data_IF_836506312889
#
_entry.id   IF_836506312889
#
_cell.length_a   1.000
_cell.length_b   1.000
_cell.length_c   1.000
_cell.angle_alpha   90.00
_cell.angle_beta   90.00
_cell.angle_gamma   90.00
#
_symmetry.space_group_name_H-M   'P 1'
#
loop_
_entity.id
_entity.type
_entity.pdbx_description
1 polymer ?
#
# COMPACT_ATOMS: atom_id res chain seq x y z
N UNK A 1 1.63 -8.61 -7.83
CA UNK A 1 3.48 -9.84 -8.37
C UNK A 1 3.83 -8.89 -9.33
N UNK A 2 5.15 -9.19 -9.68
CA UNK A 2 5.96 -8.72 -10.47
C UNK A 2 7.36 -9.06 -10.27
N UNK A 3 8.16 -8.73 -11.54
CA UNK A 3 9.74 -9.23 -11.71
C UNK A 3 10.53 -8.01 -11.36
N UNK A 4 10.39 -7.26 -11.28
CA UNK A 4 11.11 -5.81 -11.20
C UNK A 4 10.57 -4.77 -10.34
N UNK A 5 11.25 -4.44 -9.29
CA UNK A 5 10.85 -3.47 -8.25
C UNK A 5 11.79 -2.19 -7.92
N UNK A 6 11.53 -1.42 -8.07
CA UNK A 6 12.08 0.02 -7.68
C UNK A 6 11.43 0.34 -6.00
N UNK A 7 12.09 0.67 -5.08
CA UNK A 7 11.48 1.08 -4.06
C UNK A 7 13.00 1.47 -3.53
N UNK A 8 11.90 2.52 -1.72
CA UNK A 8 12.98 3.11 -1.00
C UNK A 8 12.34 3.08 0.76
N UNK A 9 12.85 3.64 1.12
CA UNK A 9 12.83 3.40 2.80
C UNK A 9 13.17 4.78 3.03
N UNK A 10 11.83 5.87 3.65
CA UNK A 10 11.99 6.86 4.35
C UNK A 10 12.68 6.98 5.75
N UNK A 11 13.02 8.07 6.05
CA UNK A 11 13.38 8.57 7.70
C UNK A 11 12.29 7.83 8.44
N UNK A 12 12.84 6.83 10.06
CA UNK A 12 12.60 6.57 10.64
C UNK A 12 12.89 6.77 11.61
N UNK A 13 12.95 7.59 12.57
CA UNK A 13 13.37 8.30 13.81
C UNK A 13 13.98 7.60 15.15
N UNK A 14 15.11 7.04 14.84
CA UNK A 14 15.46 5.97 15.50
C UNK A 14 15.86 6.91 16.90
N UNK A 15 15.68 5.53 17.79
CA UNK A 15 15.36 5.76 19.47
C UNK A 15 15.71 4.65 19.64
N UNK A 16 17.42 4.45 19.92
CA UNK A 16 18.02 3.27 20.55
C UNK A 16 19.04 2.86 19.91
N UNK A 17 19.26 1.28 19.51
CA UNK A 17 19.87 1.07 18.51
C UNK A 17 19.71 0.54 17.17
N UNK A 18 19.93 1.32 16.02
CA UNK A 18 19.49 0.99 14.74
C UNK A 18 19.49 -0.03 14.36
N UNK A 19 18.19 -0.40 13.32
CA UNK A 19 18.32 -1.67 13.28
C UNK A 19 18.30 -2.03 11.72
N UNK A 20 18.52 -2.95 10.92
CA UNK A 20 18.42 -2.98 9.50
C UNK A 20 17.36 -2.99 9.12
N UNK A 21 17.10 -2.48 7.84
CA UNK A 21 15.68 -2.72 7.24
C UNK A 21 15.37 -4.08 6.68
N UNK A 22 14.19 -4.38 6.71
CA UNK A 22 14.27 -6.22 6.14
C UNK A 22 12.99 -5.82 4.78
N UNK A 23 13.27 -6.66 4.03
CA UNK A 23 12.57 -7.28 3.03
C UNK A 23 11.90 -8.58 3.20
N UNK A 24 10.69 -8.79 2.80
CA UNK A 24 10.31 -10.08 2.54
C UNK A 24 9.82 -10.37 1.42
N UNK A 25 10.27 -11.21 0.61
CA UNK A 25 9.44 -11.67 -1.23
C UNK A 25 9.19 -13.02 -1.06
N UNK A 26 7.88 -13.72 -1.29
CA UNK A 26 7.01 -14.32 -1.56
C UNK A 26 7.09 -15.13 -3.02
N UNK A 27 6.54 -16.45 -3.70
CA UNK A 27 5.89 -15.82 -5.06
C UNK A 27 4.83 -17.34 -4.59
N UNK A 28 3.73 -16.84 -5.60
CA UNK A 28 2.58 -18.20 -5.91
C UNK A 28 3.17 -19.41 -7.23
N UNK A 29 4.08 -18.65 -7.60
CA UNK A 29 4.60 -19.71 -9.08
C UNK A 29 5.21 -20.88 -8.37
N UNK A 30 4.88 -21.68 -9.25
CA UNK A 30 5.34 -23.44 -9.19
C UNK A 30 6.74 -23.51 -9.52
N UNK A 31 7.81 -22.64 -9.92
CA UNK A 31 8.83 -22.34 -10.56
C UNK A 31 9.52 -21.83 -9.02
N UNK A 32 10.47 -22.07 -8.33
CA UNK A 32 11.35 -21.63 -7.30
C UNK A 32 11.93 -19.81 -7.85
N UNK A 33 11.46 -18.97 -7.67
CA UNK A 33 12.38 -17.71 -8.00
C UNK A 33 13.51 -17.22 -7.53
N UNK A 34 14.29 -16.99 -8.50
CA UNK A 34 15.80 -16.54 -8.09
C UNK A 34 15.49 -14.90 -8.16
N UNK A 35 15.69 -14.53 -6.85
CA UNK A 35 15.38 -12.55 -6.48
C UNK A 35 16.74 -12.49 -6.15
N UNK A 36 17.29 -11.14 -7.05
CA UNK A 36 18.53 -10.01 -6.71
C UNK A 36 17.88 -9.01 -5.84
N UNK A 37 18.73 -8.77 -4.71
CA UNK A 37 18.30 -7.04 -4.34
C UNK A 37 19.83 -6.49 -4.54
N UNK A 38 19.62 -5.26 -5.21
CA UNK A 38 20.71 -4.30 -5.32
C UNK A 38 20.18 -2.88 -4.48
N UNK A 39 21.70 -2.44 -4.46
CA UNK A 39 21.42 -0.72 -3.82
C UNK A 39 22.18 -0.09 -5.02
N UNK A 40 21.89 0.02 -6.05
CA UNK A 40 22.67 0.78 -6.92
C UNK A 40 23.80 1.38 -7.04
N UNK A 41 23.32 2.76 -6.54
CA UNK A 41 24.03 3.94 -6.19
C UNK A 41 24.36 4.04 -4.87
N UNK A 42 23.70 3.60 -3.69
CA UNK A 42 24.05 4.02 -2.57
C UNK A 42 25.32 2.88 -2.00
N UNK A 43 25.52 1.76 -2.66
CA UNK A 43 26.57 0.70 -2.31
C UNK A 43 26.64 0.25 -3.49
N UNK A 44 26.86 0.57 -4.78
CA UNK A 44 27.05 -0.53 -5.89
C UNK A 44 27.68 -1.84 -5.88
N UNK A 45 28.53 -1.78 -4.59
CA UNK A 45 29.06 -3.48 -4.63
C UNK A 45 28.11 -4.31 -3.38
N UNK A 46 27.01 -3.97 -3.24
CA UNK A 46 25.50 -4.57 -2.70
C UNK A 46 24.87 -5.46 -3.47
N UNK A 47 24.95 -7.03 -3.08
CA UNK A 47 23.61 -7.89 -4.06
C UNK A 47 23.88 -9.13 -3.21
N UNK A 48 22.39 -9.25 -2.95
CA UNK A 48 22.42 -10.47 -2.63
C UNK A 48 21.33 -11.15 -3.18
N UNK A 49 21.42 -12.53 -3.31
CA UNK A 49 20.44 -13.31 -4.00
C UNK A 49 19.86 -14.58 -2.80
N UNK A 50 18.76 -14.87 -2.95
CA UNK A 50 18.32 -15.80 -2.33
C UNK A 50 17.16 -16.37 -3.64
N UNK A 51 17.00 -17.83 -3.34
CA UNK A 51 15.66 -18.31 -3.96
C UNK A 51 14.44 -18.31 -2.86
N UNK A 52 13.17 -18.26 -3.71
CA UNK A 52 11.53 -18.16 -2.87
C UNK A 52 11.21 -19.44 -3.37
N UNK A 53 10.44 -20.46 -2.72
CA UNK A 53 9.68 -21.11 -3.38
C UNK A 53 8.43 -21.40 -3.00
N UNK A 54 7.03 -21.29 -3.53
CA UNK A 54 5.61 -21.27 -3.41
C UNK A 54 5.60 -21.56 -2.07
N UNK A 55 4.81 -20.42 -1.54
CA UNK A 55 4.48 -21.01 0.03
C UNK A 55 5.30 -20.51 1.13
N UNK A 56 6.60 -20.42 0.90
CA UNK A 56 7.72 -19.40 2.02
C UNK A 56 8.01 -18.50 1.81
N UNK A 57 8.74 -17.92 2.55
CA UNK A 57 9.26 -16.35 2.76
C UNK A 57 10.62 -15.78 2.79
N UNK A 58 11.28 -15.56 1.98
CA UNK A 58 12.81 -15.48 2.22
C UNK A 58 12.77 -13.51 2.69
N UNK A 59 13.66 -13.36 3.54
CA UNK A 59 14.04 -12.24 4.49
C UNK A 59 15.42 -12.39 3.94
N UNK A 60 15.41 -10.75 3.77
CA UNK A 60 16.53 -10.06 2.95
C UNK A 60 17.11 -8.92 3.55
N UNK A 61 18.13 -8.55 4.70
CA UNK A 61 18.31 -7.49 5.13
C UNK A 61 18.93 -6.42 4.57
N UNK A 62 19.05 -5.22 4.46
CA UNK A 62 19.76 -4.01 3.66
C UNK A 62 20.18 -3.20 5.21
N UNK A 63 21.49 -2.62 5.05
CA UNK A 63 21.66 -1.55 5.94
C UNK A 63 20.59 -0.65 6.53
N UNK A 64 20.11 -0.13 7.28
CA UNK A 64 19.31 1.47 8.06
C UNK A 64 19.69 1.96 7.22
N UNK A 65 21.39 2.58 7.00
CA UNK A 65 21.84 3.98 6.08
C UNK A 65 21.14 3.83 4.76
N UNK A 66 20.22 2.99 4.00
CA UNK A 66 19.67 3.14 2.88
C UNK A 66 18.69 4.32 3.33
N UNK A 67 18.18 4.67 4.06
CA UNK A 67 16.83 5.65 4.43
C UNK A 67 17.19 6.54 4.08
N UNK A 68 15.92 7.42 3.50
CA UNK A 68 15.67 8.86 3.17
C UNK A 68 16.59 9.83 4.53
N UNK A 69 16.82 10.61 4.42
CA UNK A 69 17.15 11.48 5.83
C UNK A 69 17.07 13.19 5.12
N UNK A 70 16.21 14.34 5.67
CA UNK A 70 16.06 15.52 5.37
C UNK A 70 14.89 15.50 4.44
N UNK A 71 15.40 16.53 3.89
CA UNK A 71 14.71 16.97 2.35
C UNK A 71 15.94 17.48 1.09
N UNK A 72 15.53 16.61 0.24
CA UNK A 72 16.67 16.46 -0.74
C UNK A 72 16.55 15.53 -1.82
N UNK A 73 17.71 15.34 -3.15
CA UNK A 73 17.81 14.43 -3.80
C UNK A 73 19.45 13.71 -3.31
N UNK A 74 18.40 11.85 -2.93
CA UNK A 74 19.60 11.00 -2.37
C UNK A 74 19.93 9.93 -3.25
N UNK A 75 20.79 9.11 -3.56
CA UNK A 75 21.06 7.74 -3.98
C UNK A 75 20.83 6.66 -2.87
N UNK A 76 19.41 6.11 -2.71
CA UNK A 76 18.79 5.43 -1.88
C UNK A 76 18.11 4.61 -2.47
N UNK A 77 17.67 4.77 -3.58
CA UNK A 77 17.00 3.59 -3.96
C UNK A 77 17.27 1.88 -3.95
N UNK A 78 16.36 1.32 -3.84
CA UNK A 78 16.55 -0.22 -3.84
C UNK A 78 16.20 -0.65 -5.28
N UNK A 79 16.66 -2.03 -5.85
CA UNK A 79 16.48 -2.72 -6.96
C UNK A 79 15.90 -3.90 -6.59
N UNK A 80 14.65 -4.50 -6.89
CA UNK A 80 14.53 -6.27 -6.74
C UNK A 80 14.00 -6.56 -7.52
N UNK A 81 14.72 -7.81 -8.29
CA UNK A 81 14.43 -8.24 -9.66
C UNK A 81 14.46 -9.62 -9.32
N UNK A 82 13.48 -10.64 -10.26
CA UNK A 82 13.15 -11.97 -9.94
C UNK A 82 12.89 -12.83 -11.24
N UNK A 83 13.18 -14.30 -11.36
CA UNK A 83 13.18 -14.62 -12.47
C UNK A 83 11.76 -15.68 -12.66
N UNK A 84 10.83 -15.45 -11.45
CA UNK A 84 9.48 -15.52 -11.60
C UNK A 84 9.21 -14.04 -10.91
N UNK A 85 7.50 -14.82 -10.84
CA UNK A 85 6.35 -13.58 -10.29
C UNK A 85 6.76 -13.34 -8.47
N UNK A 86 6.77 -12.26 -7.62
CA UNK A 86 7.23 -12.40 -6.66
C UNK A 86 6.15 -11.36 -6.01
N UNK A 87 5.76 -11.28 -4.75
CA UNK A 87 5.12 -10.48 -3.81
C UNK A 87 6.28 -10.05 -2.99
N UNK A 88 6.98 -8.32 -2.89
CA UNK A 88 8.06 -7.98 -2.38
C UNK A 88 7.50 -7.05 -1.12
N UNK A 89 7.38 -7.33 0.51
CA UNK A 89 7.07 -6.53 1.54
C UNK A 89 8.55 -5.69 1.99
N UNK A 90 8.10 -4.17 2.22
CA UNK A 90 9.30 -3.65 3.04
C UNK A 90 8.46 -3.45 4.32
N UNK A 91 9.90 -3.34 5.00
CA UNK A 91 9.73 -3.04 6.56
C UNK A 91 10.69 -2.07 6.75
N UNK A 92 10.23 -1.56 7.57
CA UNK A 92 11.59 0.16 8.27
C UNK A 92 11.15 -0.51 9.42
N UNK A 93 11.97 -0.56 9.87
CA UNK A 93 11.66 -0.97 11.14
C UNK A 93 12.98 -0.39 12.93
N UNK A 94 12.42 0.09 13.57
CA UNK A 94 13.20 0.15 14.88
C UNK A 94 12.64 -0.31 16.02
N UNK A 95 13.75 0.06 16.80
CA UNK A 95 13.17 -0.81 18.59
C UNK A 95 11.97 -0.12 18.56
N UNK A 96 11.46 0.89 18.57
CA UNK A 96 10.19 1.41 19.10
C UNK A 96 9.10 1.82 17.72
N UNK A 97 9.57 1.38 16.67
CA UNK A 97 8.92 2.47 15.51
C UNK A 97 9.22 1.09 14.04
N UNK A 98 7.77 1.34 14.14
CA UNK A 98 8.00 -0.20 13.02
C UNK A 98 6.72 0.12 11.98
N UNK A 99 6.67 0.05 10.59
CA UNK A 99 5.40 -0.15 9.84
C UNK A 99 6.32 -0.80 8.75
N UNK A 100 5.32 -1.25 7.97
CA UNK A 100 5.82 -2.04 6.38
C UNK A 100 4.62 -1.60 5.70
N UNK A 101 5.24 -2.05 4.14
CA UNK A 101 4.89 -2.14 3.09
C UNK A 101 4.59 -3.03 2.18
N UNK A 102 3.25 -3.00 0.93
CA UNK A 102 3.45 -3.73 -0.24
C UNK A 102 4.12 -3.01 -1.61
N UNK A 103 5.03 -3.61 -1.57
CA UNK A 103 5.83 -3.19 -2.96
C UNK A 103 5.11 -3.71 -4.24
N UNK A 104 5.19 -2.34 -4.91
CA UNK A 104 4.48 -2.74 -6.39
C UNK A 104 5.49 -2.83 -7.66
N UNK A 105 5.27 -3.51 -8.72
CA UNK A 105 6.27 -3.47 -9.46
C UNK A 105 6.19 -2.58 -9.99
N UNK A 106 7.77 -1.83 -11.21
CA UNK A 106 7.91 -1.06 -12.23
C UNK A 106 6.24 -1.49 -13.20
N UNK A 107 6.42 -2.19 -13.45
CA UNK A 107 4.99 -2.19 -14.73
C UNK A 107 3.30 -1.94 -13.97
N UNK A 108 3.18 -1.59 -12.67
CA UNK A 108 2.36 -1.62 -12.22
C UNK A 108 2.29 -0.45 -11.46
N UNK A 109 3.60 0.61 -11.30
CA UNK A 109 3.52 1.96 -10.85
C UNK A 109 3.10 3.06 -12.04
N UNK A 110 2.66 4.48 -12.03
CA UNK A 110 2.47 5.62 -12.78
C UNK A 110 3.29 6.55 -12.77
N UNK A 111 2.91 7.54 -13.33
CA UNK A 111 3.42 8.97 -13.44
C UNK A 111 2.73 10.15 -12.65
N UNK A 112 1.39 9.83 -12.28
CA UNK A 112 0.31 10.59 -11.72
C UNK A 112 0.00 10.02 -9.81
N UNK A 113 0.11 10.75 -8.76
CA UNK A 113 0.03 10.18 -7.57
C UNK A 113 -0.79 11.50 -6.79
N UNK A 114 -1.14 11.29 -6.05
CA UNK A 114 -2.30 12.31 -4.68
C UNK A 114 -1.54 11.11 -3.08
N UNK A 115 -0.92 12.25 -2.78
CA UNK A 115 -0.35 11.84 -1.27
C UNK A 115 -1.48 11.84 0.06
N UNK A 116 -1.48 11.00 0.64
CA UNK A 116 -1.84 11.04 2.11
C UNK A 116 -0.94 10.47 3.10
N UNK A 117 -0.76 11.77 4.44
CA UNK A 117 -0.11 11.24 5.42
C UNK A 117 -1.00 12.01 6.84
N UNK A 118 -0.42 11.82 7.72
CA UNK A 118 -1.16 12.29 9.15
C UNK A 118 -0.13 13.93 9.28
N UNK A 119 -0.65 14.85 10.02
CA UNK A 119 -0.32 15.92 10.82
C UNK A 119 0.86 15.25 11.62
N UNK A 120 2.19 16.44 11.35
CA UNK A 120 3.26 16.35 12.00
C UNK A 120 4.36 15.04 11.40
N UNK A 121 5.17 15.81 11.66
CA UNK A 121 6.49 14.48 11.01
C UNK A 121 6.15 13.93 9.42
N UNK A 122 5.64 14.32 8.84
CA UNK A 122 5.12 14.16 7.51
C UNK A 122 6.37 13.78 6.35
N UNK A 123 6.00 12.82 5.45
CA UNK A 123 7.39 12.70 4.73
C UNK A 123 7.25 11.99 3.49
N UNK A 124 7.28 12.21 2.24
CA UNK A 124 7.31 11.74 1.26
C UNK A 124 8.39 11.06 0.60
N UNK A 125 8.41 10.42 -0.32
CA UNK A 125 9.74 10.12 -1.27
C UNK A 125 9.34 9.76 -2.92
N UNK A 126 10.02 10.33 -3.26
CA UNK A 126 9.87 9.89 -5.33
C UNK A 126 11.07 9.24 -5.70
N UNK A 127 11.06 7.83 -6.19
CA UNK A 127 12.04 7.42 -6.69
C UNK A 127 11.79 7.30 -8.39
N UNK A 128 13.42 7.79 -9.29
CA UNK A 128 13.24 7.76 -10.60
C UNK A 128 13.64 6.29 -10.86
N UNK A 129 12.89 5.67 -11.91
CA UNK A 129 13.19 4.28 -12.80
C UNK A 129 13.79 4.69 -13.70
N UNK A 130 14.36 5.77 -14.24
CA UNK A 130 14.52 6.31 -15.38
C UNK A 130 15.67 7.39 -15.13
N UNK A 131 17.00 7.37 -16.43
CA UNK A 131 17.53 8.33 -15.79
C UNK A 131 16.75 9.99 -16.42
N UNK A 132 16.61 11.08 -16.13
CA UNK A 132 16.50 12.30 -16.53
C UNK A 132 15.27 13.06 -16.09
N UNK A 133 14.46 11.84 -15.00
CA UNK A 133 12.90 12.17 -14.89
C UNK A 133 12.77 13.20 -14.05
N UNK A 134 12.00 14.41 -14.64
CA UNK A 134 11.58 15.38 -14.20
C UNK A 134 10.19 15.15 -13.28
N UNK A 135 10.14 15.39 -12.06
CA UNK A 135 8.90 15.28 -11.03
C UNK A 135 8.29 16.86 -11.18
N UNK A 136 7.16 17.26 -10.91
CA UNK A 136 6.72 18.19 -10.08
C UNK A 136 6.20 17.72 -8.78
N UNK A 137 6.54 18.43 -7.77
CA UNK A 137 5.35 18.16 -6.29
C UNK A 137 4.56 19.85 -6.29
N UNK A 138 2.96 19.40 -6.16
CA UNK A 138 2.08 20.89 -5.78
C UNK A 138 1.56 19.64 -4.81
N UNK A 139 2.36 21.49 -3.75
CA UNK A 139 1.81 21.21 -2.22
C UNK A 139 -0.03 21.09 -2.16
N UNK A 140 -0.87 20.57 -1.03
CA UNK A 140 -1.94 20.79 -1.60
C UNK A 140 -2.51 22.40 -0.83
N UNK A 141 -3.23 22.90 -1.87
CA UNK A 141 -3.92 24.20 -1.56
C UNK A 141 -4.83 24.45 -0.71
N UNK A 142 -5.72 23.37 -0.31
CA UNK A 142 -7.08 22.82 0.19
C UNK A 142 -6.26 22.12 1.68
N UNK A 143 -5.07 21.93 1.93
CA UNK A 143 -5.16 21.26 2.69
C UNK A 143 -5.47 22.25 4.38
N UNK A 144 -6.05 22.04 5.65
CA UNK A 144 -5.84 22.84 6.72
C UNK A 144 -4.49 22.94 7.09
N UNK A 145 -3.83 22.08 7.12
CA UNK A 145 -2.42 22.49 7.93
C UNK A 145 -1.25 23.10 6.84
N UNK A 146 -0.95 23.78 7.82
CA UNK A 146 0.28 25.10 7.33
C UNK A 146 1.56 23.81 6.92
N UNK A 147 1.81 23.62 5.45
CA UNK A 147 3.12 22.39 4.84
C UNK A 147 3.64 23.50 4.19
N UNK A 148 5.23 23.04 4.79
CA UNK A 148 6.32 23.69 3.77
C UNK A 148 7.32 22.56 3.54
N UNK A 149 7.72 22.93 2.21
CA UNK A 149 9.17 22.12 1.86
C UNK A 149 10.11 23.04 1.65
N UNK A 150 11.38 23.32 2.56
CA UNK A 150 12.32 23.87 1.87
C UNK A 150 13.44 22.93 1.04
N UNK A 151 13.67 23.51 -0.35
CA UNK A 151 14.42 22.27 -1.46
C UNK A 151 15.25 23.43 -2.07
N UNK A 152 16.71 23.36 -2.70
CA UNK A 152 17.42 24.07 -3.27
C UNK A 152 17.13 25.58 -3.24
N UNK A 153 17.41 25.93 -2.28
CA UNK A 153 17.86 27.68 -1.74
C UNK A 153 15.93 28.66 -1.70
N UNK A 154 14.85 27.58 -2.37
CA UNK A 154 13.23 28.49 -2.14
C UNK A 154 12.47 27.17 -1.03
N UNK A 155 11.61 27.69 -0.50
CA UNK A 155 10.37 27.55 0.55
C UNK A 155 9.57 27.36 -0.19
N UNK A 156 8.31 26.13 -0.56
CA UNK A 156 7.22 25.95 -0.96
C UNK A 156 6.17 25.58 0.38
N UNK A 157 5.32 26.32 0.21
CA UNK A 157 4.25 26.31 0.97
C UNK A 157 2.80 25.97 0.24
N UNK A 158 1.85 26.12 0.76
CA UNK A 158 0.37 24.84 0.35
C UNK A 158 0.02 25.92 -0.81
N UNK A 159 -0.40 25.18 -1.83
CA UNK A 159 -0.78 25.40 -3.16
C UNK A 159 0.50 25.56 -4.25
N UNK A 160 1.46 26.00 -4.22
CA UNK A 160 2.95 26.17 -4.58
C UNK A 160 4.06 25.22 -5.18
N UNK A 161 4.07 25.09 -6.31
CA UNK A 161 4.59 23.72 -6.66
C UNK A 161 6.43 24.23 -7.55
N UNK A 162 7.10 23.11 -7.00
CA UNK A 162 8.50 23.00 -7.18
C UNK A 162 8.91 21.87 -8.05
N UNK A 163 10.15 21.87 -8.98
CA UNK A 163 9.99 20.79 -9.90
C UNK A 163 11.47 19.80 -8.94
N UNK A 164 11.89 18.58 -9.40
CA UNK A 164 12.94 18.05 -9.25
C UNK A 164 13.24 16.84 -10.38
N UNK A 165 14.60 17.23 -10.64
CA UNK A 165 15.15 16.07 -11.42
C UNK A 165 15.25 14.83 -10.87
N UNK A 166 15.59 13.84 -11.11
CA UNK A 166 16.01 12.33 -10.56
C UNK A 166 16.55 11.81 -11.66
N UNK A 167 17.40 10.84 -11.37
CA UNK A 167 18.42 9.91 -12.45
C UNK A 167 17.76 8.44 -11.82
N UNK A 168 18.09 7.50 -12.54
CA UNK A 168 17.36 5.89 -12.00
C UNK A 168 17.86 5.90 -10.92
N UNK A 169 16.94 5.42 -9.56
CA UNK A 169 17.67 5.08 -8.23
C UNK A 169 17.70 6.01 -7.68
N UNK A 170 17.92 7.28 -7.98
CA UNK A 170 17.87 9.11 -7.10
C UNK A 170 16.57 8.61 -6.67
N UNK A 171 16.64 8.90 -5.25
CA UNK A 171 15.31 9.43 -4.21
C UNK A 171 15.01 11.24 -3.94
N UNK A 172 14.17 11.48 -4.05
CA UNK A 172 13.60 13.06 -3.49
C UNK A 172 12.98 12.63 -2.31
N UNK A 173 13.54 12.80 -1.51
CA UNK A 173 13.35 12.57 -0.07
C UNK A 173 12.56 14.25 1.06
N UNK A 174 11.41 14.43 0.97
CA UNK A 174 10.84 15.71 2.04
C UNK A 174 9.76 15.05 3.08
N UNK A 175 10.50 16.10 4.18
CA UNK A 175 10.55 16.00 5.62
C UNK A 175 9.86 17.19 5.82
N UNK A 176 8.14 17.33 6.85
CA UNK A 176 7.47 18.57 7.26
C UNK A 176 7.60 18.24 8.48
N UNK A 177 8.30 18.75 9.67
CA UNK A 177 8.09 18.33 10.92
C UNK A 177 6.83 19.03 11.64
N UNK A 178 6.08 19.68 11.00
CA UNK A 178 4.94 20.56 11.39
C UNK A 178 3.74 20.08 10.58
N UNK A 179 3.51 19.81 9.09
CA UNK A 179 2.84 19.61 8.20
C UNK A 179 2.31 18.95 8.27
N UNK A 180 1.30 18.87 6.83
CA UNK A 180 0.70 16.80 6.48
C UNK A 180 0.38 17.33 4.95
N UNK A 181 1.01 16.43 4.79
CA UNK A 181 1.20 16.48 2.79
C UNK A 181 -0.20 15.66 2.27
N UNK A 182 -1.25 15.32 2.78
CA UNK A 182 -2.75 15.12 2.34
C UNK A 182 -3.17 15.76 1.31
N UNK A 183 -2.91 14.86 0.08
CA UNK A 183 -3.99 16.04 -0.67
C UNK A 183 -2.58 16.52 -2.03
N UNK A 184 -1.41 16.48 -1.58
CA UNK A 184 0.00 16.72 -2.17
C UNK A 184 -0.09 16.25 -3.34
N UNK A 185 0.23 16.54 -4.45
CA UNK A 185 0.28 16.02 -6.06
C UNK A 185 1.72 15.89 -6.48
N UNK A 186 2.03 14.80 -7.49
CA UNK A 186 3.04 14.61 -7.49
C UNK A 186 2.91 14.21 -9.24
N UNK A 187 3.66 15.05 -10.12
CA UNK A 187 3.49 14.59 -11.69
C UNK A 187 4.89 14.56 -12.04
N UNK A 188 4.79 13.31 -12.94
CA UNK A 188 6.09 13.12 -13.76
C UNK A 188 6.34 13.11 -14.77
N UNK A 189 7.12 13.57 -15.52
CA UNK A 189 7.45 12.88 -17.32
C UNK A 189 7.40 11.40 -17.72
N UNK A 190 7.91 10.76 -16.64
CA UNK A 190 8.51 8.96 -16.52
C UNK A 190 7.77 8.38 -15.37
N UNK A 191 7.87 7.12 -15.36
CA UNK A 191 7.03 6.11 -13.67
C UNK A 191 7.89 6.53 -13.08
N UNK A 192 7.03 6.71 -12.28
CA UNK A 192 8.15 6.86 -10.44
C UNK A 192 7.43 5.80 -9.46
N UNK A 193 8.45 5.46 -8.42
CA UNK A 193 8.14 5.00 -7.16
C UNK A 193 7.90 5.63 -6.10
N UNK A 194 6.01 6.22 -5.84
CA UNK A 194 6.36 7.31 -4.57
C UNK A 194 5.48 6.30 -3.41
N UNK A 195 6.20 7.06 -2.19
CA UNK A 195 6.43 6.43 -0.98
C UNK A 195 5.68 7.60 0.06
N UNK A 196 4.84 7.40 1.45
CA UNK A 196 4.45 8.40 1.86
C UNK A 196 4.27 7.95 3.57
N UNK A 197 3.88 8.89 4.07
CA UNK A 197 3.31 8.58 5.64
C UNK A 197 4.65 9.48 6.41
N UNK A 198 4.56 9.26 7.41
CA UNK A 198 4.93 10.09 8.57
C UNK A 198 6.51 9.29 9.60
N UNK A 199 7.89 10.21 9.37
CA UNK A 199 8.86 9.64 10.24
C UNK A 199 8.53 9.25 11.37
N UNK A 200 7.49 9.55 12.41
CA UNK A 200 7.13 9.18 13.82
C UNK A 200 6.11 10.21 14.53
N UNK A 201 4.93 9.95 14.38
CA UNK A 201 4.00 10.52 15.10
C UNK A 201 2.44 9.54 15.73
N UNK A 202 1.92 10.33 16.52
CA UNK A 202 1.11 9.78 17.24
C UNK A 202 -0.27 10.46 16.47
N UNK A 203 -1.16 9.07 16.28
CA UNK A 203 -2.51 9.38 15.74
C UNK A 203 -3.54 9.08 16.99
N UNK A 204 -3.72 10.47 17.19
CA UNK A 204 -4.47 10.63 18.56
C UNK A 204 -6.11 11.52 18.66
N UNK A 205 -6.90 11.45 18.74
CA UNK A 205 -8.22 11.78 19.40
C UNK A 205 -8.37 12.38 21.18
N UNK A 206 -6.78 12.65 21.72
CA UNK A 206 -7.08 12.92 23.13
C UNK A 206 -5.33 13.15 23.11
N UNK A 207 -5.06 13.70 24.15
CA UNK A 207 -3.77 14.56 24.35
C UNK A 207 -2.95 13.40 25.44
N UNK A 208 -4.09 12.07 26.02
CA UNK A 208 -2.69 11.50 26.85
C UNK A 208 -2.41 10.28 26.33
N UNK A 209 -2.86 10.23 25.26
CA UNK A 209 -2.40 9.14 23.80
C UNK A 209 -1.13 9.75 23.58
N UNK A 210 -0.17 9.16 23.72
CA UNK A 210 1.52 9.73 23.32
C UNK A 210 2.20 8.98 22.24
N UNK A 211 1.68 7.83 22.95
CA UNK A 211 2.93 7.14 21.90
C UNK A 211 2.89 7.20 20.21
N UNK A 212 3.70 6.78 19.65
CA UNK A 212 3.82 7.14 18.27
C UNK A 212 5.06 6.39 17.57
N UNK A 213 4.67 6.22 16.02
CA UNK A 213 5.36 4.86 15.59
C UNK A 213 5.94 5.88 13.73
N UNK A 214 6.17 4.99 13.48
CA UNK A 214 6.26 5.56 11.85
C UNK A 214 5.18 4.93 10.60
N UNK A 215 5.14 5.58 9.96
CA UNK A 215 3.95 5.08 9.51
C UNK A 215 4.18 5.10 7.39
N UNK A 216 4.53 4.13 6.93
CA UNK A 216 4.86 3.99 5.22
C UNK A 216 3.67 2.97 4.59
N UNK A 217 3.59 3.86 3.37
CA UNK A 217 2.96 3.21 2.32
C UNK A 217 3.48 3.35 1.15
N UNK A 218 3.52 2.32 0.01
CA UNK A 218 3.88 2.58 -1.25
C UNK A 218 2.49 3.18 -2.25
N UNK A 219 2.56 4.65 -2.78
CA UNK A 219 1.31 5.22 -3.24
C UNK A 219 0.74 4.26 -4.74
N UNK A 220 -0.14 3.36 -4.73
CA UNK A 220 -0.74 3.53 -5.80
C UNK A 220 -1.12 4.42 -6.92
N UNK A 221 -0.73 4.43 -8.66
CA UNK A 221 -1.16 5.31 -9.42
C UNK A 221 -2.54 6.15 -9.33
N UNK A 222 -2.52 7.07 -9.78
CA UNK A 222 -4.15 7.56 -9.54
C UNK A 222 -5.06 6.57 -11.05
N UNK A 223 -4.74 6.61 -11.97
CA UNK A 223 -4.80 5.64 -12.95
C UNK A 223 -5.67 4.09 -11.84
N UNK A 224 -4.76 3.82 -11.25
CA UNK A 224 -4.94 2.45 -10.41
C UNK A 224 -6.38 2.57 -9.13
N UNK A 225 -6.30 3.58 -8.59
CA UNK A 225 -7.35 4.24 -7.67
C UNK A 225 -9.24 3.53 -8.41
N UNK A 226 -9.30 3.32 -7.15
CA UNK A 226 -11.45 3.06 -7.51
C UNK A 226 -12.03 3.85 -6.76
N UNK A 227 -13.69 3.21 -6.75
CA UNK A 227 -14.37 3.98 -6.89
C UNK A 227 -15.39 3.24 -5.03
N UNK A 228 -15.01 1.89 -5.21
CA UNK A 228 -15.80 0.84 -4.34
C UNK A 228 -14.64 0.79 -2.67
N UNK A 229 -14.44 1.05 -2.00
CA UNK A 229 -14.33 0.64 -0.61
C UNK A 229 -15.17 0.29 0.47
N UNK A 230 -14.43 0.19 2.09
CA UNK A 230 -15.40 -0.09 3.10
C UNK A 230 -14.08 -0.16 3.97
N UNK A 231 -14.84 0.55 4.70
CA UNK A 231 -14.02 0.16 6.45
C UNK A 231 -13.57 -0.32 7.20
N UNK A 232 -12.74 -0.93 7.86
CA UNK A 232 -11.96 -2.04 8.34
C UNK A 232 -12.05 -1.31 10.07
N UNK A 233 -11.83 -2.17 10.83
CA UNK A 233 -10.87 -1.97 12.34
C UNK A 233 -9.72 -2.92 12.42
N UNK A 234 -8.59 -1.80 13.08
CA UNK A 234 -7.63 -2.66 13.61
C UNK A 234 -7.75 -3.51 15.02
N UNK A 235 -7.73 -4.56 14.61
CA UNK A 235 -8.04 -5.98 15.63
C UNK A 235 -6.94 -5.42 17.03
N UNK A 236 -8.00 -6.06 18.24
CA UNK A 236 -7.55 -5.63 19.71
C UNK A 236 -7.89 -4.42 19.63
N UNK A 237 -8.54 -3.69 19.38
CA UNK A 237 -8.57 -1.68 19.62
C UNK A 237 -9.88 -1.47 19.94
N UNK A 238 -10.51 -0.53 20.84
CA UNK A 238 -12.09 -0.43 20.79
C UNK A 238 -12.27 1.19 20.87
N UNK A 239 -11.21 1.78 20.28
CA UNK A 239 -11.52 3.01 19.82
C UNK A 239 -11.39 3.73 18.70
N UNK A 240 -11.37 2.49 18.08
CA UNK A 240 -12.02 2.90 16.03
C UNK A 240 -10.56 3.29 15.65
N UNK A 241 -10.56 3.81 14.73
CA UNK A 241 -9.55 4.38 13.56
C UNK A 241 -10.04 5.51 12.85
N UNK A 242 -9.03 6.27 12.33
CA UNK A 242 -9.42 7.42 11.20
C UNK A 242 -9.32 7.04 10.24
N UNK A 243 -10.33 7.44 8.97
CA UNK A 243 -10.24 7.37 7.47
C UNK A 243 -9.60 8.35 6.49
N UNK A 244 -9.58 8.75 5.61
CA UNK A 244 -9.15 9.87 4.70
C UNK A 244 -9.85 9.18 3.67
N UNK A 245 -10.57 9.91 2.54
CA UNK A 245 -10.92 9.93 1.59
C UNK A 245 -10.65 11.25 0.55
N UNK A 246 -9.58 10.62 -0.50
CA UNK A 246 -8.92 11.74 -1.14
C UNK A 246 -9.67 11.73 -2.08
N UNK A 247 -10.09 12.59 -3.13
CA UNK A 247 -10.30 13.50 -4.35
C UNK A 247 -9.17 13.09 -4.86
N UNK A 248 -9.79 12.61 -6.53
CA UNK A 248 -8.65 12.54 -7.60
C UNK A 248 -8.94 13.36 -8.56
N UNK A 249 -10.27 14.21 -8.70
CA UNK A 249 -10.76 14.95 -9.39
C UNK A 249 -11.81 15.88 -8.79
N UNK A 250 -12.42 16.86 -9.75
CA UNK A 250 -13.45 18.44 -8.90
C UNK A 250 -14.51 17.44 -8.86
N UNK A 251 -15.45 18.00 -8.08
CA UNK A 251 -16.87 17.46 -8.04
C UNK A 251 -16.97 15.71 -8.05
N UNK A 252 -16.45 15.41 -6.90
CA UNK A 252 -16.19 13.75 -6.38
C UNK A 252 -16.87 13.91 -5.64
N UNK A 253 -18.30 13.45 -5.78
CA UNK A 253 -19.13 12.43 -4.85
C UNK A 253 -18.82 11.86 -4.03
N UNK A 254 -18.88 11.74 -2.85
CA UNK A 254 -18.20 10.52 -1.35
C UNK A 254 -19.71 9.96 -0.87
N UNK A 255 -20.14 8.94 -1.08
CA UNK A 255 -21.53 8.25 0.29
C UNK A 255 -20.97 7.29 0.79
N UNK A 256 -21.34 7.44 2.33
CA UNK A 256 -21.14 6.30 3.15
C UNK A 256 -22.35 5.66 3.45
N UNK A 257 -21.71 4.11 3.80
CA UNK A 257 -22.93 3.16 4.08
C UNK A 257 -24.44 4.00 3.16
N UNK A 258 -23.70 4.12 2.09
CA UNK A 258 -25.16 4.28 0.94
C UNK A 258 -26.34 5.68 0.62
N UNK A 259 -25.06 6.47 2.02
CA UNK A 259 -25.92 7.78 2.05
C UNK A 259 -24.78 9.02 1.30
N UNK A 260 -24.97 10.03 0.83
CA UNK A 260 -24.67 11.10 0.28
C UNK A 260 -23.78 11.98 1.70
N UNK A 261 -22.16 11.33 1.66
CA UNK A 261 -21.79 12.14 2.65
C UNK A 261 -21.23 13.39 2.53
N UNK A 262 -20.29 14.05 1.55
CA UNK A 262 -19.48 15.27 1.01
C UNK A 262 -19.19 15.47 -0.56
N UNK A 263 -19.19 16.29 -1.01
CA UNK A 263 -18.41 16.37 -2.39
C UNK A 263 -17.16 17.47 -1.98
N UNK A 264 -16.21 16.75 -2.56
CA UNK A 264 -14.72 17.08 -2.32
C UNK A 264 -14.57 17.46 -3.85
N UNK A 265 -13.20 18.58 -4.44
CA UNK A 265 -12.70 18.62 -5.27
C UNK A 265 -11.19 17.80 -5.29
N UNK A 266 -10.74 18.14 -6.21
CA UNK A 266 -9.15 17.97 -6.65
C UNK A 266 -8.62 18.03 -5.60
N UNK A 267 -7.58 17.30 -4.79
CA UNK A 267 -6.72 17.52 -3.54
C UNK A 267 -7.36 17.03 -2.52
N UNK A 268 -8.55 17.42 -2.35
CA UNK A 268 -9.29 17.55 -1.14
C UNK A 268 -9.88 15.93 -0.52
N UNK A 269 -9.61 16.48 0.83
CA UNK A 269 -10.11 14.97 1.34
C UNK A 269 -11.07 15.61 2.68
N UNK A 270 -11.64 14.09 3.09
CA UNK A 270 -12.75 14.22 3.80
C UNK A 270 -11.94 12.77 4.90
N UNK A 271 -11.98 13.28 6.29
CA UNK A 271 -11.98 12.45 7.29
C UNK A 271 -12.82 12.06 8.23
N UNK A 272 -12.81 10.37 8.30
CA UNK A 272 -14.08 10.13 9.01
C UNK A 272 -13.17 9.25 10.52
N UNK A 273 -13.56 9.20 11.50
CA UNK A 273 -13.90 8.75 12.40
C UNK A 273 -14.62 7.46 12.62
N UNK A 274 -14.15 6.39 12.53
CA UNK A 274 -15.28 5.45 12.56
C UNK A 274 -14.93 4.24 14.46
N UNK A 275 -15.81 3.96 14.82
CA UNK A 275 -15.78 3.16 15.69
C UNK A 275 -15.27 1.50 15.84
N UNK A 276 -14.56 0.88 16.24
CA UNK A 276 -14.13 -0.71 15.94
C UNK A 276 -15.73 -1.28 16.09
N UNK A 277 -15.45 -2.30 14.93
CA UNK A 277 -16.50 -3.16 14.16
C UNK A 277 -17.58 -2.31 13.55
N UNK A 278 -17.81 -0.92 13.18
CA UNK A 278 -18.80 -0.02 12.55
C UNK A 278 -18.18 -0.06 10.62
N UNK A 279 -18.93 -1.45 10.28
CA UNK A 279 -17.79 -1.82 8.81
C UNK A 279 -19.14 -1.21 8.28
N UNK A 280 -18.66 0.37 7.55
CA UNK A 280 -19.04 0.71 5.96
C UNK A 280 -18.83 0.64 4.83
N UNK A 281 -19.42 0.80 3.72
CA UNK A 281 -19.35 1.05 2.76
C UNK A 281 -19.01 2.57 2.30
N UNK A 282 -17.91 2.79 1.40
CA UNK A 282 -17.16 3.98 1.19
C UNK A 282 -17.22 4.15 -0.74
N UNK A 283 -18.09 4.77 -0.71
CA UNK A 283 -18.35 4.83 -2.22
C UNK A 283 -18.14 6.23 -3.02
N UNK A 284 -17.67 6.39 -4.33
CA UNK A 284 -17.19 7.64 -4.90
C UNK A 284 -17.94 7.94 -6.60
N UNK A 285 -18.42 8.79 -6.99
CA UNK A 285 -19.17 8.45 -8.37
C UNK A 285 -17.72 8.57 -9.13
N UNK A 286 -16.29 9.04 -8.66
CA UNK A 286 -14.73 9.32 -9.39
C UNK A 286 -14.24 8.33 -8.30
N UNK A 287 -12.71 8.53 -9.15
CA UNK A 287 -11.60 7.46 -8.09
C UNK A 287 -11.44 8.62 -7.03
N UNK A 288 -10.76 8.09 -5.89
CA UNK A 288 -10.70 8.28 -4.67
C UNK A 288 -9.09 7.25 -4.38
N UNK A 289 -8.63 8.22 -3.55
CA UNK A 289 -7.26 7.12 -2.10
C UNK A 289 -8.47 7.13 -1.34
N UNK A 290 -8.50 5.74 -0.87
CA UNK A 290 -8.99 5.76 0.71
C UNK A 290 -8.07 5.28 1.67
N UNK A 291 -7.77 5.59 2.81
CA UNK A 291 -6.35 5.43 3.79
C UNK A 291 -7.10 4.82 4.90
N UNK A 292 -6.44 3.97 5.73
CA UNK A 292 -6.37 3.84 7.08
C UNK A 292 -5.68 4.34 8.38
N UNK A 293 -5.94 5.17 9.23
CA UNK A 293 -4.92 5.02 10.41
C UNK A 293 -5.17 4.56 11.68
N UNK A 294 -4.82 3.80 11.76
CA UNK A 294 -5.01 3.18 13.70
C UNK A 294 -4.50 4.04 14.11
N UNK A 295 -5.15 4.28 14.95
CA UNK A 295 -5.00 5.53 16.18
C UNK A 295 -3.88 4.69 17.69
N UNK A 296 -3.48 5.88 18.27
CA UNK A 296 -1.92 5.53 18.70
C UNK A 296 -3.03 5.09 19.97
N UNK A 297 -3.21 4.04 20.99
CA UNK A 297 -3.79 3.73 22.07
C UNK A 297 -3.05 3.36 23.71
N UNK A 298 -3.62 3.48 24.58
CA UNK A 298 -2.90 3.11 26.01
C UNK A 298 -3.45 2.28 26.69
N UNK A 299 -2.35 1.49 27.15
CA UNK A 299 -3.14 0.24 27.71
C UNK A 299 -3.78 0.34 28.90
N UNK A 300 -3.22 2.10 30.03
CA UNK A 300 -3.75 2.58 30.66
C UNK A 300 -5.47 3.22 30.89
N UNK A 301 -5.66 3.16 29.32
CA UNK A 301 -7.05 3.82 29.52
C UNK A 301 -7.81 2.83 29.14
N UNK A 302 -7.51 1.71 29.18
CA UNK A 302 -8.48 0.39 28.31
C UNK A 302 -8.88 -0.22 27.20
N UNK A 303 -7.88 0.74 26.40
CA UNK A 303 -8.34 0.95 25.16
C UNK A 303 -8.23 -0.23 24.27
N UNK A 304 -7.27 -1.28 24.36
CA UNK A 304 -7.21 -2.29 24.43
C UNK A 304 -6.03 -3.01 25.05
N UNK A 305 -5.99 -4.37 24.93
CA UNK A 305 -5.93 -5.59 25.92
C UNK A 305 -3.93 -5.80 25.49
N UNK A 306 -3.81 -5.54 24.18
CA UNK A 306 -2.11 -5.57 23.71
C UNK A 306 -1.11 -4.60 23.59
N UNK A 307 -1.98 -3.14 24.08
CA UNK A 307 -1.80 -1.94 23.64
C UNK A 307 -1.63 -1.98 22.04
N UNK A 308 -0.36 -0.71 21.22
CA UNK A 308 -0.08 -0.73 20.07
C UNK A 308 0.17 0.92 19.81
N UNK A 309 0.77 1.27 18.81
CA UNK A 309 1.09 2.18 18.05
C UNK A 309 0.44 3.00 17.10
N UNK A 310 0.32 3.87 16.44
CA UNK A 310 -0.50 4.07 15.30
C UNK A 310 0.16 3.29 14.16
N UNK A 311 -0.70 2.94 12.71
CA UNK A 311 -0.54 1.87 11.74
C UNK A 311 -1.10 2.98 10.64
N UNK A 312 -0.42 2.93 9.11
CA UNK A 312 -1.07 3.23 8.20
C UNK A 312 -1.65 2.32 6.94
N UNK A 313 -2.47 2.43 6.54
CA UNK A 313 -2.67 1.05 5.55
C UNK A 313 -3.72 2.30 4.05
N UNK A 314 -2.84 1.81 3.19
CA UNK A 314 -3.59 2.61 1.32
C UNK A 314 -4.83 1.48 1.34
N UNK A 315 -6.34 1.78 1.17
CA UNK A 315 -7.00 0.58 1.25
C UNK A 315 -6.84 -0.10 -0.41
N UNK A 316 -6.90 -1.19 -0.64
CA UNK A 316 -7.24 -1.57 -2.32
C UNK A 316 -8.75 -1.49 -2.42
N UNK A 317 -9.00 -0.71 -3.69
CA UNK A 317 -10.85 -1.27 -3.98
C UNK A 317 -11.38 -2.13 -3.93
N UNK A 318 -12.23 -2.42 -3.99
CA UNK A 318 -12.87 -3.53 -4.26
C UNK A 318 -12.48 -4.34 -5.76
N UNK A 319 -12.40 -4.08 -6.50
CA UNK A 319 -11.68 -4.38 -7.72
C UNK A 319 -10.70 -4.81 -8.35
N UNK A 320 -9.83 -4.70 -7.11
CA UNK A 320 -8.67 -5.14 -6.82
C UNK A 320 -8.46 -6.01 -6.12
N UNK A 321 -9.29 -6.92 -5.29
CA UNK A 321 -9.11 -7.55 -4.86
C UNK A 321 -8.84 -9.25 -5.38
N UNK A 322 -7.44 -9.69 -5.05
CA UNK A 322 -6.96 -11.16 -5.60
C UNK A 322 -8.09 -12.24 -5.25
N UNK A 323 -7.93 -13.68 -5.49
CA UNK A 323 -8.49 -14.64 -5.10
C UNK A 323 -7.55 -15.50 -4.02
N UNK A 324 -6.38 -14.97 -3.96
CA UNK A 324 -5.23 -15.75 -2.99
C UNK A 324 -4.09 -14.86 -2.57
N UNK A 325 -3.54 -15.40 -1.46
CA UNK A 325 -2.45 -14.56 -0.93
C UNK A 325 -1.63 -15.30 -0.23
N UNK A 326 0.00 -14.58 -0.37
CA UNK A 326 0.73 -15.72 0.79
C UNK A 326 1.37 -14.44 1.61
N UNK A 327 1.47 -13.89 2.46
CA UNK A 327 1.69 -12.91 3.43
C UNK A 327 2.59 -13.68 4.58
N UNK A 328 3.22 -12.50 5.05
CA UNK A 328 4.15 -12.73 6.24
C UNK A 328 3.74 -12.11 7.32
N UNK A 329 4.06 -12.17 8.68
CA UNK A 329 3.82 -11.66 10.06
C UNK A 329 5.32 -11.14 10.21
N UNK A 330 5.10 -9.59 10.68
CA UNK A 330 6.87 -8.85 11.14
C UNK A 330 7.01 -9.22 12.43
N UNK A 331 8.62 -9.71 13.19
CA UNK A 331 9.02 -9.87 13.93
C UNK A 331 9.31 -8.39 14.23
N UNK A 332 9.89 -7.69 15.55
CA UNK A 332 10.48 -6.96 16.02
C UNK A 332 11.65 -7.93 17.53
N UNK A 333 12.63 -6.35 17.38
CA UNK A 333 13.89 -7.26 17.84
C UNK A 333 13.16 -6.99 19.95
N UNK A 334 11.82 -6.53 19.99
CA UNK A 334 11.58 -6.54 21.22
C UNK A 334 10.53 -7.44 21.42
N UNK A 335 9.67 -8.03 20.92
CA UNK A 335 9.13 -8.91 21.38
C UNK A 335 8.35 -9.58 19.72
N UNK A 336 7.45 -10.47 20.03
CA UNK A 336 6.51 -10.53 18.77
C UNK A 336 5.29 -10.24 19.12
N UNK A 337 4.84 -9.85 17.73
CA UNK A 337 3.25 -9.22 17.57
C UNK A 337 2.64 -10.09 18.02
N UNK A 338 1.08 -9.21 18.21
CA UNK A 338 0.00 -10.64 18.50
C UNK A 338 -0.83 -9.95 17.16
N UNK A 339 -0.68 -11.32 16.04
CA UNK A 339 -0.46 -10.62 14.50
C UNK A 339 -1.92 -11.32 13.58
N UNK A 340 -2.87 -10.60 13.12
CA UNK A 340 -4.25 -10.51 12.88
C UNK A 340 -3.91 -11.09 11.18
N UNK A 341 -4.69 -11.24 10.75
CA UNK A 341 -5.88 -11.07 9.11
C UNK A 341 -6.91 -10.43 9.18
N UNK A 342 -7.16 -9.46 8.55
CA UNK A 342 -8.75 -8.94 8.65
C UNK A 342 -9.14 -9.45 6.77
N UNK A 343 -10.35 -9.96 6.78
CA UNK A 343 -10.42 -10.75 5.22
C UNK A 343 -12.14 -10.03 5.58
N UNK A 344 -12.06 -9.45 3.92
CA UNK A 344 -13.44 -8.73 3.84
C UNK A 344 -13.63 -9.59 2.37
N UNK A 345 -14.58 -9.93 2.20
CA UNK A 345 -15.19 -10.91 1.12
C UNK A 345 -16.65 -10.87 0.93
N UNK A 346 -17.26 -11.75 -0.45
CA UNK A 346 -18.74 -11.61 -0.13
C UNK A 346 -18.81 -13.05 0.24
N UNK A 347 -20.46 -12.77 0.88
CA UNK A 347 -21.19 -13.56 2.01
C UNK A 347 -21.46 -15.02 1.26
N UNK A 348 -21.52 -14.79 -0.01
CA UNK A 348 -21.80 -16.20 -0.72
C UNK A 348 -20.75 -17.09 -0.94
N UNK A 349 -19.25 -16.02 -0.52
CA UNK A 349 -18.01 -17.18 -0.88
C UNK A 349 -16.97 -17.16 0.77
N UNK A 350 -17.29 -16.88 1.40
CA UNK A 350 -16.68 -16.71 3.07
C UNK A 350 -16.50 -17.73 3.41
N UNK A 351 -17.36 -18.91 3.24
CA UNK A 351 -17.45 -21.04 3.72
C UNK A 351 -16.54 -21.33 2.90
N UNK A 352 -15.68 -21.11 1.63
CA UNK A 352 -15.25 -21.87 0.80
C UNK A 352 -13.51 -20.85 1.14
N UNK A 353 -13.27 -20.04 2.01
CA UNK A 353 -12.08 -19.78 2.55
C UNK A 353 -11.05 -20.89 3.00
N UNK A 354 -10.17 -20.65 3.11
CA UNK A 354 -9.08 -21.27 3.53
C UNK A 354 -7.39 -20.80 3.94
N UNK A 355 -7.10 -20.62 5.31
CA UNK A 355 -5.97 -20.46 5.63
C UNK A 355 -5.41 -21.22 5.76
N UNK A 356 -4.44 -21.45 5.42
CA UNK A 356 -3.18 -22.50 5.61
C UNK A 356 -3.50 -23.90 5.78
N UNK A 357 -4.53 -24.57 4.24
CA UNK A 357 -5.44 -25.60 4.11
C UNK A 357 -6.44 -25.98 4.88
N UNK A 358 -6.40 -24.59 6.03
CA UNK A 358 -7.55 -24.91 6.83
C UNK A 358 -9.02 -24.10 6.75
N UNK A 359 -10.01 -24.78 6.92
CA UNK A 359 -11.06 -23.68 6.56
C UNK A 359 -11.17 -23.02 8.27
N UNK A 360 -10.92 -21.51 8.37
CA UNK A 360 -10.91 -20.75 9.24
C UNK A 360 -12.38 -21.79 10.39
N UNK A 361 -12.65 -21.60 11.65
CA UNK A 361 -13.23 -22.20 12.57
C UNK A 361 -13.20 -20.88 13.70
N UNK A 362 -14.61 -21.10 14.18
CA UNK A 362 -14.72 -20.08 15.57
C UNK A 362 -14.76 -18.69 14.68
N UNK A 363 -14.98 -18.40 13.44
CA UNK A 363 -14.77 -16.85 13.06
C UNK A 363 -16.44 -16.41 13.31
N UNK A 364 -16.38 -14.80 13.81
CA UNK A 364 -17.48 -14.19 13.86
C UNK A 364 -17.52 -13.07 12.32
N UNK A 365 -18.28 -13.05 12.05
CA UNK A 365 -18.32 -12.57 10.52
C UNK A 365 -19.56 -11.57 10.80
N UNK A 366 -19.13 -10.02 10.56
CA UNK A 366 -20.23 -9.16 10.39
C UNK A 366 -20.16 -8.33 8.91
N UNK A 367 -21.36 -7.82 8.52
CA UNK A 367 -21.73 -7.41 7.37
C UNK A 367 -21.30 -5.97 7.44
N UNK A 368 -20.58 -5.77 6.12
CA UNK A 368 -20.65 -3.93 5.61
C UNK A 368 -21.82 -2.99 5.63
N UNK A 369 -22.54 -2.41 6.07
CA UNK A 369 -23.52 -1.51 6.28
C UNK A 369 -23.48 -0.53 4.89
N UNK A 370 -24.19 -0.63 4.34
CA UNK A 370 -24.56 -0.03 2.58
C UNK A 370 -23.76 -0.85 1.87
N UNK A 371 -23.35 -2.08 1.84
CA UNK A 371 -22.89 -2.75 0.69
C UNK A 371 -23.39 -2.94 -0.28
N UNK A 372 -23.66 -3.04 -1.49
CA UNK A 372 -24.38 -3.31 -2.58
C UNK A 372 -23.73 -4.77 -3.25
N UNK A 373 -22.93 -5.34 -2.45
CA UNK A 373 -21.92 -6.68 -2.89
C UNK A 373 -22.32 -7.22 -2.04
N UNK A 374 -23.25 -7.38 -0.89
CA UNK A 374 -22.82 -8.10 0.63
C UNK A 374 -21.59 -8.43 1.15
N UNK A 375 -20.82 -7.66 0.86
CA UNK A 375 -19.33 -8.19 1.85
C UNK A 375 -19.96 -8.42 3.04
N UNK A 376 -19.36 -9.23 3.92
CA UNK A 376 -18.59 -9.87 5.32
C UNK A 376 -16.83 -9.11 5.50
N UNK A 377 -16.72 -8.74 6.69
CA UNK A 377 -15.43 -8.42 7.34
C UNK A 377 -15.59 -10.16 8.60
N UNK A 378 -14.32 -10.02 8.93
CA UNK A 378 -13.88 -11.28 10.04
C UNK A 378 -12.69 -10.42 9.71
N UNK A 379 -12.02 -11.07 11.55
CA UNK A 379 -10.60 -10.81 11.70
C UNK A 379 -10.09 -12.49 12.40
N UNK A 380 -9.12 -12.89 11.86
CA UNK A 380 -8.73 -13.99 11.76
C UNK A 380 -7.18 -13.72 12.49
N UNK A 381 -6.97 -14.71 13.90
CA UNK A 381 -6.04 -14.98 14.51
C UNK A 381 -5.05 -15.39 13.86
N UNK A 382 -3.21 -14.75 13.64
CA UNK A 382 -2.83 -15.96 12.71
C UNK A 382 -1.17 -16.16 13.65
N UNK A 383 -0.42 -17.30 13.45
CA UNK A 383 0.77 -17.27 14.26
C UNK A 383 2.15 -16.73 13.56
N UNK A 384 2.95 -16.01 14.36
CA UNK A 384 4.22 -16.06 13.26
C UNK A 384 4.32 -16.26 12.49
N UNK A 385 5.35 -15.91 11.53
CA UNK A 385 5.57 -16.63 9.99
C UNK A 385 4.81 -16.52 8.80
N UNK A 386 4.84 -17.36 7.74
CA UNK A 386 4.41 -17.33 6.69
C UNK A 386 3.17 -17.62 6.70
N UNK A 387 1.89 -17.65 6.13
CA UNK A 387 0.92 -17.85 5.47
C UNK A 387 0.16 -17.58 4.39
N UNK A 388 -0.90 -18.92 4.04
CA UNK A 388 -1.61 -18.72 2.72
C UNK A 388 -2.77 -18.62 3.06
N UNK A 389 -3.63 -17.74 2.23
CA UNK A 389 -5.11 -17.79 2.28
C UNK A 389 -5.52 -17.75 0.58
N UNK A 390 -7.06 -18.38 0.69
CA UNK A 390 -7.39 -18.53 -0.53
C UNK A 390 -8.63 -19.18 -0.67
N UNK A 391 -9.25 -18.78 -2.11
CA UNK A 391 -11.08 -19.35 -1.63
C UNK A 391 -10.84 -20.42 -3.00
N UNK A 392 -11.57 -21.30 -2.38
CA UNK A 392 -11.88 -22.32 -3.03
C UNK A 392 -12.05 -22.31 -4.69
N UNK A 393 -13.29 -21.51 -4.80
CA UNK A 393 -13.75 -20.84 -5.43
C UNK A 393 -12.72 -19.67 -6.54
N UNK A 394 -12.42 -19.84 -7.29
CA UNK A 394 -11.11 -19.36 -8.24
C UNK A 394 -11.96 -17.96 -8.70
N UNK A 395 -12.99 -18.05 -9.29
CA UNK A 395 -13.91 -16.08 -9.67
C UNK A 395 -14.06 -15.48 -7.75
N UNK A 396 -13.88 -16.08 -6.65
CA UNK A 396 -14.27 -15.23 -5.61
C UNK A 396 -12.95 -14.22 -5.15
N UNK A 397 -12.80 -13.33 -5.29
CA UNK A 397 -11.98 -12.46 -5.19
C UNK A 397 -12.33 -11.77 -3.50
N UNK A 398 -11.29 -11.53 -2.49
CA UNK A 398 -11.73 -10.94 -1.24
C UNK A 398 -10.02 -10.24 -0.73
N UNK A 399 -10.23 -8.93 0.17
CA UNK A 399 -9.41 -8.34 0.67
C UNK A 399 -8.67 -9.21 1.74
N UNK A 400 -7.57 -9.16 1.82
CA UNK A 400 -6.36 -9.42 3.08
C UNK A 400 -5.51 -8.40 3.35
N UNK A 401 -6.17 -8.22 4.98
CA UNK A 401 -5.09 -6.68 5.60
C UNK A 401 -4.65 -7.61 6.78
N UNK A 402 -2.92 -7.41 6.31
CA UNK A 402 -2.30 -8.34 7.61
C UNK A 402 -2.07 -7.02 8.58
N UNK A 403 -2.46 -6.89 9.74
CA UNK A 403 -1.53 -6.55 11.66
C UNK A 403 -1.14 -7.17 12.83
N UNK A 404 -0.32 -6.62 12.96
CA UNK A 404 0.43 -6.88 13.71
C UNK A 404 0.05 -5.67 15.21
N UNK A 405 -0.07 -5.70 16.67
CA UNK A 405 -0.23 -5.04 17.87
C UNK A 405 0.86 -5.71 18.72
N UNK A 406 1.90 -4.72 19.67
CA UNK A 406 2.67 -5.10 20.45
C UNK A 406 2.84 -4.32 21.19
N UNK A 407 2.98 -3.81 22.57
CA UNK A 407 2.74 -2.92 23.34
C UNK A 407 3.21 -1.24 22.85
N UNK A 408 4.55 -1.41 21.79
CA UNK A 408 4.93 0.18 21.25
C UNK A 408 5.50 -0.25 19.87
N UNK A 409 4.92 -1.04 19.30
CA UNK A 409 4.98 -1.20 17.99
C UNK A 409 3.42 -1.48 17.22
N UNK A 410 3.28 -1.10 15.63
CA UNK A 410 2.17 -1.55 14.86
C UNK A 410 2.18 -2.06 14.01
N UNK A 411 2.22 -2.84 12.94
CA UNK A 411 1.96 -2.71 11.54
C UNK A 411 0.75 -3.44 10.60
N UNK A 412 0.61 -2.24 9.77
CA UNK A 412 -0.83 -3.14 8.57
C UNK A 412 -0.08 -2.79 7.21
N UNK A 413 -0.61 -3.48 6.68
CA UNK A 413 -0.25 -3.22 5.02
C UNK A 413 -1.41 -4.76 4.59
N UNK A 414 -1.99 -4.56 2.96
CA UNK A 414 -2.43 -5.31 2.21
C UNK A 414 -1.62 -6.93 2.13
N UNK A 415 -2.22 -7.87 2.22
CA UNK A 415 -1.66 -9.20 1.58
C UNK A 415 -1.50 -8.95 0.64
N UNK A 416 -2.15 -8.62 -0.24
CA UNK A 416 -1.76 -7.83 -1.99
C UNK A 416 -2.57 -7.19 -2.68
N UNK A 417 -2.54 -7.16 -3.53
CA UNK A 417 -3.03 -6.18 -4.69
C UNK A 417 -3.02 -6.30 -6.04
N UNK A 418 -3.99 -6.42 -6.59
CA UNK A 418 -4.64 -7.01 -8.03
C UNK A 418 -4.58 -5.07 -8.82
N UNK A 419 -3.07 -4.61 -8.85
CA UNK A 419 -3.21 -2.67 -9.46
C UNK A 419 -3.05 -3.16 -10.87
N UNK A 420 -4.15 -2.88 -11.49
CA UNK A 420 -5.01 -2.62 -12.60
C UNK A 420 -5.33 -1.28 -13.12
N UNK A 421 -4.85 -0.89 -14.13
CA UNK A 421 -5.86 0.49 -14.24
C UNK A 421 -7.65 0.15 -14.54
N UNK A 422 -7.74 0.36 -13.19
CA UNK A 422 -9.51 0.68 -13.28
C UNK A 422 -9.69 1.69 -13.74
N UNK A 423 -9.15 2.58 -14.45
CA UNK A 423 -9.82 4.13 -14.82
C UNK A 423 -8.89 4.46 -16.58
N UNK A 424 -8.39 3.64 -17.11
CA UNK A 424 -7.40 3.82 -18.06
C UNK A 424 -7.55 3.01 -19.27
N UNK A 425 -8.34 3.46 -20.35
CA UNK A 425 -8.29 2.40 -21.08
C UNK A 425 -6.57 1.90 -21.75
N UNK A 426 -5.44 1.81 -21.66
CA UNK A 426 -4.51 1.45 -21.84
C UNK A 426 -4.89 -0.48 -22.43
N UNK A 427 -4.77 -0.17 -23.52
CA UNK A 427 -5.05 -1.55 -24.43
C UNK A 427 -3.49 -2.33 -24.46
N UNK A 428 -2.63 -2.19 -23.46
CA UNK A 428 -1.11 -2.72 -24.02
C UNK A 428 -1.15 -3.67 -22.40
N UNK A 429 -1.76 -3.55 -21.70
CA UNK A 429 -1.36 -4.72 -20.50
C UNK A 429 -2.45 -5.74 -20.45
N UNK A 430 -3.65 -6.41 -20.89
CA UNK A 430 -4.97 -7.14 -21.39
C UNK A 430 -4.00 -8.42 -21.78
N UNK A 431 -2.91 -8.73 -22.61
CA UNK A 431 -2.44 -9.98 -23.24
C UNK A 431 -0.76 -10.66 -22.74
N UNK A 432 -1.00 -10.77 -21.40
CA UNK A 432 0.22 -11.46 -21.23
C UNK A 432 -0.86 -12.74 -20.24
N UNK A 433 -2.08 -12.94 -20.14
CA UNK A 433 -2.12 -14.32 -20.45
C UNK A 433 -1.30 -15.54 -21.36
N UNK A 434 -0.44 -16.15 -20.43
CA UNK A 434 0.12 -17.46 -21.38
C UNK A 434 -0.76 -18.47 -21.59
N UNK A 435 -1.26 -18.24 -22.70
CA UNK A 435 -1.95 -19.64 -23.29
C UNK A 435 -0.88 -20.71 -23.56
N UNK A 436 -1.43 -21.73 -23.15
CA UNK A 436 -0.65 -23.07 -23.33
C UNK A 436 -0.17 -23.45 -24.61
N UNK A 437 0.80 -23.69 -25.06
CA UNK A 437 0.74 -23.81 -26.29
C UNK A 437 0.55 -25.20 -26.64
N UNK A 438 -0.73 -25.49 -26.75
CA UNK A 438 -1.13 -26.57 -27.35
C UNK A 438 -1.05 -26.64 -29.14
N UNK A 439 0.43 -27.72 -29.48
CA UNK A 439 0.90 -28.19 -30.42
C UNK A 439 -0.35 -28.28 -31.24
N UNK A 440 -0.91 -27.95 -32.11
CA UNK A 440 -1.56 -28.37 -33.48
C UNK A 440 -1.81 -27.35 -34.49
N UNK A 441 -1.44 -27.89 -35.59
CA UNK A 441 -1.13 -26.75 -36.35
C UNK A 441 -2.56 -26.21 -37.34
N UNK A 442 -3.38 -26.75 -37.01
CA UNK A 442 -5.04 -26.18 -37.77
C UNK A 442 -5.56 -24.87 -37.05
N UNK A 443 -5.53 -24.49 -35.68
CA UNK A 443 -6.58 -23.25 -35.34
C UNK A 443 -6.05 -22.22 -35.68
N UNK A 444 -4.58 -22.06 -35.78
CA UNK A 444 -4.21 -20.56 -36.36
C UNK A 444 -4.68 -20.19 -37.14
N UNK A 445 -5.53 -20.65 -38.38
CA UNK A 445 -6.00 -19.89 -39.43
C UNK A 445 -7.39 -19.14 -38.84
N UNK A 446 -8.22 -19.97 -37.78
CA UNK A 446 -9.45 -18.84 -37.16
C UNK A 446 -9.54 -18.05 -36.22
N UNK A 447 -8.18 -17.62 -35.90
CA UNK A 447 -7.49 -16.42 -35.32
C UNK A 447 -7.43 -15.24 -35.99
N UNK A 448 -6.78 -15.57 -37.08
CA UNK A 448 -6.62 -14.53 -38.39
C UNK A 448 -8.14 -13.92 -38.86
N UNK A 449 -9.23 -14.71 -38.64
CA UNK A 449 -10.32 -14.22 -39.62
C UNK A 449 -10.86 -13.23 -39.12
N UNK A 450 -10.74 -13.36 -37.11
CA UNK A 450 -11.40 -12.48 -36.35
C UNK A 450 -10.62 -11.44 -36.26
N UNK A 451 -9.35 -11.24 -35.96
CA UNK A 451 -9.01 -9.80 -36.19
C UNK A 451 -9.19 -8.92 -37.24
N UNK A 452 -9.28 -9.78 -38.34
CA UNK A 452 -9.73 -8.61 -39.81
C UNK A 452 -10.44 -7.86 -39.35
N UNK A 453 -12.08 -8.40 -38.48
CA UNK A 453 -13.60 -8.14 -38.45
C UNK A 453 -13.53 -6.51 -37.65
N UNK A 454 -12.38 -6.61 -36.60
CA UNK A 454 -12.36 -5.65 -35.72
C UNK A 454 -12.01 -4.43 -36.01
N UNK A 455 -11.25 -4.14 -37.69
CA UNK A 455 -10.41 -3.16 -38.15
C UNK A 455 -11.13 -2.25 -39.17
N UNK A 456 -12.62 -2.92 -39.28
CA UNK A 456 -13.55 -2.57 -40.04
C UNK A 456 -14.62 -1.65 -39.04
N UNK A 457 -14.73 -1.21 -37.83
CA UNK A 457 -15.96 -0.66 -36.83
C UNK A 457 -15.07 0.64 -36.53
N UNK A 458 -13.92 1.18 -37.09
CA UNK A 458 -13.62 2.31 -36.89
C UNK A 458 -13.51 3.02 -38.02
N UNK A 459 -13.99 3.46 -38.83
CA UNK A 459 -14.04 4.45 -39.64
C UNK A 459 -15.36 4.89 -39.71
N UNK A 460 -16.38 5.85 -38.79
CA UNK A 460 -16.83 6.67 -39.30
C UNK A 460 -17.03 7.75 -38.12
#
# INVERSE_FOLDING_TARGET
MGKDFILGFMENKISGSANNIELFVTTTSNTPAAVTVTTPLFNPSFSQVTTVSRGNIEKIEITYNIRGSGTGVQDRGVQVTSTEEITVYGVNKEMYSTDGFVAFPVDAIGKQYILATWTTEAEFMVIGTEDGTTVQVTLSASNPTATSVTYNGGTYTNGQTFSVSLNKYQTFHALSTTGDFTGTKIVADKVVTVMTGNRKVAVRDSMTRTSSDHLVEQVPPIDALGKDFFTISTPDRNIGDYFRIIATEDSTQVSIAGSLYTTLNQCQFAELNVATGDYKSVTANKPVMVTMFGKTISTQTGDGPNGGDPQFSILPAVPQFPSDYTFSTIRTPTGDFKNYLVVVIKDSAKNDLKLDEQSPSGVTWSAVTGSSQNLMVATLEVSPGSHSIYNTKPSATFLGMAFGNAQTNSYSYAAGTRLAAINGVTCNRLFKQVVPLFTAPAQIYEINKHATFFNNYWKL
#
